data_IF_876154495097
#
_entry.id   IF_876154495097
#
_cell.length_a   1.000
_cell.length_b   1.000
_cell.length_c   1.000
_cell.angle_alpha   90.00
_cell.angle_beta   90.00
_cell.angle_gamma   90.00
#
_symmetry.space_group_name_H-M   'P 1'
#
loop_
_entity.id
_entity.type
_entity.pdbx_description
1 polymer ?
#
# COMPACT_ATOMS: atom_id res chain seq x y z
N UNK A 1 18.71 3.90 -0.29
CA UNK A 1 17.25 3.33 -0.83
C UNK A 1 17.92 2.37 -1.59
N UNK A 2 17.78 1.29 -1.72
CA UNK A 2 17.81 0.08 -2.70
C UNK A 2 17.15 0.10 -3.92
N UNK A 3 17.61 -0.40 -5.05
CA UNK A 3 16.91 -0.42 -6.39
C UNK A 3 16.68 -2.10 -6.58
N UNK A 4 15.66 -2.34 -7.06
CA UNK A 4 15.74 -4.10 -7.47
C UNK A 4 15.67 -4.08 -9.21
N UNK A 5 16.21 -5.37 -9.73
CA UNK A 5 16.13 -5.65 -11.23
C UNK A 5 14.24 -6.10 -11.09
N UNK A 6 13.73 -5.47 -12.41
CA UNK A 6 12.64 -5.85 -13.22
C UNK A 6 13.07 -6.85 -14.28
N UNK A 7 12.74 -7.75 -14.08
CA UNK A 7 12.81 -9.13 -15.05
C UNK A 7 11.26 -9.16 -15.94
N UNK A 8 11.52 -10.06 -17.09
CA UNK A 8 10.52 -10.40 -17.79
C UNK A 8 10.30 -11.88 -17.07
N UNK A 9 8.78 -12.41 -16.88
CA UNK A 9 8.52 -13.88 -16.90
C UNK A 9 7.28 -14.34 -17.87
N UNK A 10 7.74 -14.55 -18.91
CA UNK A 10 6.73 -14.78 -20.09
C UNK A 10 6.37 -13.23 -20.29
N UNK A 11 5.27 -13.65 -20.74
CA UNK A 11 4.26 -12.34 -20.79
C UNK A 11 3.91 -11.84 -20.02
N UNK A 12 4.55 -11.56 -18.58
CA UNK A 12 4.52 -10.25 -17.54
C UNK A 12 6.01 -9.86 -17.51
N UNK A 13 5.68 -8.83 -16.38
CA UNK A 13 6.70 -8.36 -15.67
C UNK A 13 7.01 -8.92 -14.28
N UNK A 14 8.15 -9.17 -13.51
CA UNK A 14 8.50 -9.34 -11.95
C UNK A 14 9.47 -8.90 -11.85
N UNK A 15 9.41 -8.64 -10.47
CA UNK A 15 10.59 -8.00 -9.97
C UNK A 15 11.15 -8.82 -8.60
N UNK A 16 12.59 -8.87 -8.91
CA UNK A 16 13.55 -9.68 -8.16
C UNK A 16 13.28 -8.60 -6.61
N UNK A 17 12.69 -9.83 -5.52
CA UNK A 17 12.44 -8.98 -3.76
C UNK A 17 13.79 -9.57 -3.26
N UNK A 18 14.88 -8.76 -3.12
CA UNK A 18 16.34 -8.39 -1.77
C UNK A 18 15.54 -9.74 -0.68
N UNK A 19 16.57 -10.18 0.64
CA UNK A 19 15.94 -11.04 1.10
C UNK A 19 15.64 -10.59 2.19
N UNK A 20 16.12 -9.25 2.92
CA UNK A 20 15.74 -8.44 3.49
C UNK A 20 14.09 -7.57 3.46
N UNK A 21 13.43 -7.70 2.07
CA UNK A 21 12.69 -7.47 2.22
C UNK A 21 11.57 -8.56 1.41
N UNK A 22 11.93 -10.11 2.13
CA UNK A 22 10.74 -10.72 1.63
C UNK A 22 9.38 -10.73 2.53
N UNK A 23 8.34 -10.76 1.48
CA UNK A 23 7.03 -11.36 1.81
C UNK A 23 6.74 -12.48 2.14
N UNK A 24 6.15 -12.32 3.39
CA UNK A 24 5.54 -13.60 4.10
C UNK A 24 4.50 -14.56 2.70
N UNK A 25 4.54 -15.22 2.86
CA UNK A 25 3.42 -16.53 2.09
C UNK A 25 3.20 -16.50 0.56
N UNK A 26 2.29 -16.84 -0.15
CA UNK A 26 2.35 -17.49 -1.54
C UNK A 26 1.32 -15.92 -2.62
N UNK A 27 0.56 -14.74 -1.86
CA UNK A 27 0.17 -13.72 -2.36
C UNK A 27 -0.03 -12.61 -1.40
N UNK A 28 0.53 -11.57 -2.01
CA UNK A 28 0.63 -10.59 -1.61
C UNK A 28 -0.82 -9.55 -2.18
N UNK A 29 -1.00 -8.19 -1.87
CA UNK A 29 -2.05 -7.37 -2.26
C UNK A 29 -0.88 -6.14 -3.16
N UNK A 30 -1.71 -5.84 -3.98
CA UNK A 30 -1.31 -4.89 -4.96
C UNK A 30 -2.22 -3.64 -5.81
N UNK A 31 -1.35 -2.36 -5.44
CA UNK A 31 -2.47 -1.79 -5.43
C UNK A 31 -1.29 -0.40 -6.09
N UNK A 32 -1.98 0.16 -7.02
CA UNK A 32 -1.38 1.25 -8.02
C UNK A 32 -1.69 2.67 -7.58
N UNK A 33 -0.84 3.49 -7.40
CA UNK A 33 -0.51 4.59 -6.70
C UNK A 33 0.32 5.93 -7.35
N UNK A 34 -0.08 7.12 -7.16
CA UNK A 34 1.25 8.37 -8.02
C UNK A 34 2.66 8.14 -7.89
N UNK A 35 3.24 7.61 -8.87
CA UNK A 35 4.77 7.26 -9.17
C UNK A 35 4.91 6.07 -9.08
N UNK A 36 4.01 4.85 -8.72
CA UNK A 36 4.24 3.45 -8.87
C UNK A 36 3.74 2.76 -8.27
N UNK A 37 3.66 1.81 -7.51
CA UNK A 37 3.08 0.12 -6.89
C UNK A 37 3.50 0.44 -5.46
N UNK A 38 2.30 0.11 -4.78
CA UNK A 38 2.40 -0.50 -3.88
C UNK A 38 2.58 -1.76 -3.18
N UNK A 39 3.20 -2.75 -2.46
CA UNK A 39 2.89 -4.78 -2.36
C UNK A 39 3.08 -4.56 -1.33
N UNK A 40 1.35 -5.14 -0.38
CA UNK A 40 1.48 -5.28 0.50
C UNK A 40 1.37 -6.78 1.75
N UNK A 41 1.83 -7.31 2.49
CA UNK A 41 1.10 -8.78 2.55
C UNK A 41 -0.07 -9.27 2.97
N UNK A 42 -1.20 -9.92 2.22
CA UNK A 42 -2.24 -10.16 2.77
C UNK A 42 -2.91 -10.19 3.84
N UNK A 43 -2.28 -11.14 4.53
CA UNK A 43 -2.70 -10.50 6.16
C UNK A 43 -2.52 -9.86 7.04
N UNK A 44 -1.71 -8.86 6.43
CA UNK A 44 -1.58 -7.31 7.41
C UNK A 44 -1.95 -6.30 6.58
N UNK A 45 -2.95 -6.27 5.63
CA UNK A 45 -3.45 -4.79 4.42
C UNK A 45 -4.88 -4.70 6.05
N UNK A 46 -5.76 -5.18 6.53
CA UNK A 46 -6.59 -4.82 7.28
C UNK A 46 -6.30 -4.41 8.37
N UNK A 47 -5.38 -5.05 9.17
CA UNK A 47 -4.35 -4.72 10.53
C UNK A 47 -3.49 -3.11 10.03
N UNK A 48 -2.99 -3.20 9.34
CA UNK A 48 -2.42 -1.80 8.89
C UNK A 48 -3.27 -0.88 8.53
N UNK A 49 -3.78 -1.03 7.75
CA UNK A 49 -5.35 0.09 7.61
C UNK A 49 -5.67 0.71 8.91
N UNK A 50 -6.50 -0.11 9.88
CA UNK A 50 -6.57 -0.13 11.58
C UNK A 50 -5.36 0.95 11.84
N UNK A 51 -4.59 0.06 12.43
CA UNK A 51 -3.19 0.98 12.36
C UNK A 51 -2.86 2.29 11.74
N UNK A 52 -3.32 2.50 10.80
CA UNK A 52 -3.44 3.83 10.22
C UNK A 52 -3.94 4.72 10.61
N UNK A 53 -5.33 4.34 10.73
CA UNK A 53 -6.42 5.32 11.55
C UNK A 53 -5.72 5.81 13.23
N UNK A 54 -5.08 4.81 13.80
CA UNK A 54 -4.70 5.59 15.10
C UNK A 54 -3.51 6.67 14.47
N UNK A 55 -2.97 6.82 13.59
CA UNK A 55 -2.09 7.92 13.34
C UNK A 55 -2.93 9.42 12.93
N UNK A 56 -3.88 9.20 12.91
CA UNK A 56 -5.06 10.57 12.84
C UNK A 56 -4.82 11.22 14.55
N UNK A 57 -4.48 12.63 14.29
CA UNK A 57 -4.57 13.08 15.23
C UNK A 57 -6.42 13.57 15.92
N UNK A 58 -6.50 13.66 17.04
CA UNK A 58 -7.47 13.90 17.68
C UNK A 58 -8.60 14.70 16.89
N UNK A 59 -8.01 15.93 16.49
CA UNK A 59 -8.51 16.86 15.69
C UNK A 59 -9.09 16.47 13.86
N UNK A 60 -8.64 15.63 13.98
CA UNK A 60 -9.20 14.85 12.06
C UNK A 60 -10.21 15.23 12.23
N UNK A 61 -11.50 15.89 11.13
CA UNK A 61 -12.15 15.87 11.18
C UNK A 61 -12.89 16.23 12.55
N UNK A 62 -12.74 16.76 13.40
CA UNK A 62 -13.42 17.65 14.24
C UNK A 62 -14.57 18.49 14.19
N UNK A 63 -14.53 19.05 13.16
CA UNK A 63 -15.52 19.73 12.51
C UNK A 63 -16.89 19.22 11.79
N UNK A 64 -16.45 18.20 11.78
CA UNK A 64 -17.25 17.23 10.62
C UNK A 64 -16.63 17.11 9.39
N UNK A 65 -17.95 16.75 8.48
CA UNK A 65 -17.41 17.08 6.56
C UNK A 65 -18.17 18.16 6.38
N UNK A 66 -17.45 19.08 5.70
CA UNK A 66 -17.88 20.26 4.92
C UNK A 66 -19.16 19.81 4.21
N UNK A 67 -20.05 19.31 3.66
CA UNK A 67 -20.85 18.82 2.46
C UNK A 67 -21.06 19.92 2.16
N UNK A 68 -20.72 20.84 1.79
CA UNK A 68 -21.82 22.51 0.74
C UNK A 68 -21.64 21.25 -0.16
N UNK A 69 -23.07 20.82 -0.74
CA UNK A 69 -23.36 20.67 -1.92
C UNK A 69 -23.68 21.66 -2.95
N UNK A 70 -23.23 21.99 -3.62
CA UNK A 70 -23.51 22.81 -4.61
C UNK A 70 -24.39 22.46 -5.57
N UNK A 71 -25.65 22.78 -5.62
CA UNK A 71 -26.67 22.39 -6.29
C UNK A 71 -26.28 23.97 -7.74
#
# INVERSE_FOLDING_TARGET
MDTVKIIKNGGSQAVRIPARYRIRGTVALIKKIPGGVAILEKSDAWVQFQNGLDLFSDDFFKGGRDLKSKR
#
